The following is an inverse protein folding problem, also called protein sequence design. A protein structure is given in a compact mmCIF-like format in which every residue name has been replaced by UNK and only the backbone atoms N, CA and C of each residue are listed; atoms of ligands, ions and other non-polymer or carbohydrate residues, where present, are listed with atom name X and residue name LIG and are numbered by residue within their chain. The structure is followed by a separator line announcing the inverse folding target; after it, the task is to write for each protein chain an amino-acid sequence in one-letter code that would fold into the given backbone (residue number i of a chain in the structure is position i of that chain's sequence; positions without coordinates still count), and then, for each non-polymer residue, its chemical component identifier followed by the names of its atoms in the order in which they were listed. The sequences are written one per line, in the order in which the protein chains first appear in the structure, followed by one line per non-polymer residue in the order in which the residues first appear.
data_IF_378885830430
#
_entry.id   IF_378885830430
#
_cell.length_a   1.000
_cell.length_b   1.000
_cell.length_c   1.000
_cell.angle_alpha   90.00
_cell.angle_beta   90.00
_cell.angle_gamma   90.00
#
_symmetry.space_group_name_H-M   'P 1'
#
loop_
_entity.id
_entity.type
_entity.pdbx_description
1 polymer ?
#
# COMPACT_ATOMS: atom_id res chain seq x y z
N UNK A 1 -19.17 7.01 -23.61
CA UNK A 1 -18.35 7.99 -22.83
C UNK A 1 -16.66 7.43 -22.83
N UNK A 2 -15.67 8.37 -22.99
CA UNK A 2 -14.18 8.18 -22.67
C UNK A 2 -14.21 8.83 -21.47
N UNK A 3 -13.58 7.55 -20.15
CA UNK A 3 -13.77 8.10 -18.91
C UNK A 3 -12.72 9.46 -18.41
N UNK A 4 -12.04 9.93 -19.45
CA UNK A 4 -11.38 11.18 -19.69
C UNK A 4 -11.77 12.53 -19.60
N UNK A 5 -13.51 12.76 -19.60
CA UNK A 5 -13.69 13.56 -19.46
C UNK A 5 -15.04 13.96 -18.75
N UNK A 6 -14.82 12.67 -17.74
CA UNK A 6 -15.73 12.76 -16.80
C UNK A 6 -15.26 13.91 -15.78
N UNK A 7 -15.95 15.23 -14.98
CA UNK A 7 -15.74 16.03 -14.41
C UNK A 7 -14.87 15.23 -13.01
N UNK A 8 -14.43 16.09 -12.22
CA UNK A 8 -14.01 15.67 -10.61
C UNK A 8 -14.41 16.87 -10.09
N UNK A 9 -15.15 16.07 -8.98
CA UNK A 9 -15.97 16.88 -7.91
C UNK A 9 -14.61 16.87 -6.71
N UNK A 10 -14.33 17.94 -6.22
CA UNK A 10 -13.31 17.92 -5.44
C UNK A 10 -13.97 17.63 -3.66
N UNK A 11 -15.07 16.98 -3.46
CA UNK A 11 -15.84 16.81 -2.06
C UNK A 11 -15.54 15.19 -1.80
N UNK A 12 -15.27 14.92 -0.93
CA UNK A 12 -14.90 13.15 -0.15
C UNK A 12 -16.49 12.81 0.27
N UNK A 13 -16.34 11.61 -0.35
CA UNK A 13 -17.48 10.78 0.49
C UNK A 13 -17.20 9.99 1.18
N UNK A 14 -17.92 10.07 2.32
CA UNK A 14 -17.21 9.53 3.82
C UNK A 14 -17.98 7.87 3.93
N UNK A 15 -17.77 6.96 4.17
CA UNK A 15 -18.70 5.99 4.85
C UNK A 15 -17.96 5.83 6.52
N UNK A 16 -18.84 4.80 7.09
CA UNK A 16 -18.66 3.90 8.54
C UNK A 16 -17.22 3.24 9.02
N UNK A 17 -16.70 3.50 9.82
CA UNK A 17 -15.72 2.57 10.12
C UNK A 17 -15.85 0.99 10.20
N UNK A 18 -17.27 0.80 10.59
CA UNK A 18 -17.90 -0.93 10.40
C UNK A 18 -18.09 -1.07 9.35
N UNK A 19 -17.97 -0.22 8.05
CA UNK A 19 -18.04 -0.70 7.06
C UNK A 19 -16.64 -1.36 6.25
N UNK A 20 -17.18 -2.05 5.35
CA UNK A 20 -15.93 -2.45 4.52
C UNK A 20 -16.46 -3.22 3.17
N UNK A 21 -15.62 -1.99 2.34
CA UNK A 21 -15.63 -2.33 0.67
C UNK A 21 -14.70 -3.06 0.21
N UNK A 22 -15.76 -4.52 -0.08
CA UNK A 22 -15.29 -5.51 -0.72
C UNK A 22 -15.66 -5.75 -2.41
N UNK A 23 -13.91 -6.07 -3.32
CA UNK A 23 -13.94 -6.82 -4.04
C UNK A 23 -13.21 -7.74 -4.50
N UNK A 24 -13.69 -8.68 -5.34
CA UNK A 24 -13.04 -9.45 -6.23
C UNK A 24 -12.63 -9.35 -7.30
N UNK A 25 -11.50 -9.64 -8.22
CA UNK A 25 -11.02 -9.78 -9.29
C UNK A 25 -10.43 -10.98 -10.36
N UNK A 26 -10.75 -10.81 -11.32
CA UNK A 26 -9.51 -11.91 -11.53
C UNK A 26 -8.05 -11.51 -12.01
N UNK A 27 -7.42 -12.38 -12.23
CA UNK A 27 -5.62 -11.60 -12.72
C UNK A 27 -5.49 -10.98 -12.83
N UNK A 28 -6.57 -10.20 -14.23
CA UNK A 28 -6.43 -9.00 -14.54
C UNK A 28 -6.96 -7.82 -14.40
N UNK A 29 -7.57 -7.97 -13.02
CA UNK A 29 -8.20 -7.56 -12.17
C UNK A 29 -9.41 -6.52 -12.80
N UNK A 30 -10.20 -7.83 -13.70
CA UNK A 30 -11.55 -7.61 -13.90
C UNK A 30 -12.78 -8.01 -12.85
N UNK A 31 -13.44 -7.32 -12.34
CA UNK A 31 -14.34 -7.60 -11.25
C UNK A 31 -15.15 -8.46 -11.40
N UNK A 32 -14.85 -9.35 -10.35
CA UNK A 32 -16.14 -10.88 -10.79
C UNK A 32 -17.46 -10.60 -9.63
N UNK A 33 -16.85 -10.08 -8.35
CA UNK A 33 -17.84 -9.78 -7.06
C UNK A 33 -17.31 -8.41 -6.59
N UNK A 34 -18.34 -7.37 -5.98
CA UNK A 34 -18.41 -6.17 -5.60
C UNK A 34 -19.81 -6.25 -4.01
N UNK A 35 -19.79 -6.19 -3.13
CA UNK A 35 -20.48 -5.85 -2.02
C UNK A 35 -21.37 -4.83 -2.39
N UNK A 36 -22.63 -4.79 -1.60
CA UNK A 36 -23.17 -3.44 -1.33
C UNK A 36 -22.95 -2.22 -0.92
N UNK A 37 -22.01 -2.42 -0.03
CA UNK A 37 -21.30 -1.11 0.32
C UNK A 37 -20.21 -0.55 -0.68
N UNK A 38 -19.69 -1.47 -0.93
CA UNK A 38 -19.19 -0.55 -2.15
C UNK A 38 -19.31 0.02 -3.48
N UNK A 39 -20.64 -0.43 -3.64
CA UNK A 39 -21.64 0.06 -4.69
C UNK A 39 -21.81 1.23 -4.45
N UNK A 40 -22.53 1.66 -2.82
CA UNK A 40 -22.97 2.86 -2.34
C UNK A 40 -22.07 3.71 -2.28
N UNK A 41 -20.98 3.18 -1.58
CA UNK A 41 -20.02 4.51 -1.75
C UNK A 41 -19.09 4.91 -3.15
N UNK A 42 -19.31 4.15 -4.23
CA UNK A 42 -18.57 4.19 -5.20
C UNK A 42 -19.80 4.93 -6.38
N UNK A 43 -21.05 4.89 -5.47
CA UNK A 43 -22.16 5.58 -6.70
C UNK A 43 -22.69 4.48 -8.13
N UNK A 44 -21.82 3.41 -7.88
CA UNK A 44 -22.41 2.48 -9.16
C UNK A 44 -23.18 1.16 -8.53
N UNK A 45 -23.73 0.70 -9.63
CA UNK A 45 -24.36 -0.02 -9.50
C UNK A 45 -23.51 -1.57 -9.29
N UNK A 46 -24.07 -2.94 -9.03
CA UNK A 46 -23.29 -3.88 -9.51
C UNK A 46 -23.00 -4.01 -11.10
N UNK A 47 -24.00 -4.95 -11.81
CA UNK A 47 -24.29 -4.60 -13.10
C UNK A 47 -23.07 -4.01 -13.80
N UNK A 48 -23.04 -2.50 -13.29
CA UNK A 48 -21.80 -1.35 -13.82
C UNK A 48 -20.36 -1.84 -13.57
N UNK A 49 -20.68 -2.40 -12.61
CA UNK A 49 -19.04 -2.86 -11.81
C UNK A 49 -19.00 -4.03 -12.74
N UNK A 50 -19.14 -5.21 -12.22
CA UNK A 50 -19.09 -6.60 -13.17
C UNK A 50 -18.26 -6.64 -14.42
N UNK A 51 -17.40 -7.49 -14.63
CA UNK A 51 -16.91 -7.55 -15.68
C UNK A 51 -16.12 -6.43 -16.30
N UNK A 52 -16.03 -5.03 -15.59
CA UNK A 52 -15.43 -4.13 -15.89
C UNK A 52 -13.64 -4.35 -15.16
N UNK A 53 -12.76 -3.49 -15.45
CA UNK A 53 -11.14 -3.74 -15.05
C UNK A 53 -11.48 -2.44 -13.67
N UNK A 54 -11.02 -2.86 -12.62
CA UNK A 54 -11.31 -2.34 -11.56
C UNK A 54 -10.76 -0.92 -12.06
N UNK A 55 -9.70 -0.40 -12.74
CA UNK A 55 -9.41 0.86 -12.79
C UNK A 55 -10.69 2.07 -12.78
N UNK A 56 -11.86 1.37 -13.07
CA UNK A 56 -13.22 1.94 -12.97
C UNK A 56 -13.49 2.97 -12.20
N UNK A 57 -12.89 3.07 -10.75
CA UNK A 57 -13.04 3.78 -9.44
C UNK A 57 -11.24 4.51 -9.30
N UNK A 58 -10.63 4.64 -9.91
CA UNK A 58 -9.58 4.72 -10.05
C UNK A 58 -9.35 6.22 -10.16
N UNK A 59 -8.82 6.93 -9.40
CA UNK A 59 -8.69 8.63 -9.30
C UNK A 59 -7.39 8.97 -10.02
N UNK A 60 -7.68 10.16 -10.47
CA UNK A 60 -6.25 10.56 -11.47
C UNK A 60 -5.14 10.94 -10.36
N UNK A 61 -5.67 11.29 -8.94
CA UNK A 61 -4.24 11.66 -8.47
C UNK A 61 -3.19 10.57 -7.95
N UNK A 62 -3.94 9.17 -7.78
CA UNK A 62 -3.05 7.88 -7.24
C UNK A 62 -2.35 8.10 -8.22
N UNK A 63 -0.56 8.12 -7.95
CA UNK A 63 0.39 8.17 -8.78
C UNK A 63 0.93 6.17 -9.06
N UNK A 64 0.90 6.15 -10.47
CA UNK A 64 1.17 5.13 -11.24
C UNK A 64 2.48 4.28 -10.21
N UNK A 65 3.30 4.60 -9.58
CA UNK A 65 4.14 3.84 -8.76
C UNK A 65 3.66 3.06 -7.11
N UNK A 66 2.41 3.53 -6.77
CA UNK A 66 1.57 2.74 -5.87
C UNK A 66 0.89 1.72 -6.34
N UNK A 67 0.95 1.98 -7.38
CA UNK A 67 -0.13 0.80 -8.58
C UNK A 67 0.97 -0.50 -8.85
N UNK A 68 2.19 0.48 -9.34
CA UNK A 68 3.52 -0.27 -9.92
C UNK A 68 3.79 -1.29 -8.61
N UNK A 69 4.08 -0.66 -7.16
CA UNK A 69 4.31 -1.71 -6.09
C UNK A 69 2.87 -2.76 -6.03
N UNK A 70 1.57 -1.98 -5.76
CA UNK A 70 0.96 -2.92 -5.60
C UNK A 70 0.91 -4.63 -6.67
N UNK A 71 1.35 -4.27 -7.65
CA UNK A 71 1.09 -5.31 -8.62
C UNK A 71 2.42 -6.09 -8.55
N UNK A 72 3.66 -5.43 -8.47
CA UNK A 72 4.55 -6.18 -8.08
C UNK A 72 4.28 -6.99 -7.03
N UNK A 73 3.86 -6.98 -5.65
CA UNK A 73 3.32 -7.64 -4.36
C UNK A 73 2.21 -8.99 -4.91
N UNK A 74 1.16 -8.45 -5.49
CA UNK A 74 0.53 -9.20 -5.82
C UNK A 74 0.92 -10.28 -6.89
N UNK A 75 1.90 -10.00 -7.70
CA UNK A 75 2.41 -11.11 -8.53
C UNK A 75 3.62 -11.98 -8.30
N UNK A 76 4.24 -11.67 -6.87
CA UNK A 76 4.71 -12.98 -6.38
C UNK A 76 4.27 -13.37 -5.08
N UNK A 77 2.86 -13.25 -4.84
CA UNK A 77 2.08 -13.85 -4.18
C UNK A 77 1.56 -13.31 -2.63
N UNK A 78 1.89 -12.08 -2.97
CA UNK A 78 2.44 -11.66 -1.74
C UNK A 78 1.12 -10.60 -2.05
N UNK A 79 0.65 -10.51 -0.29
CA UNK A 79 -0.25 -9.21 -0.18
C UNK A 79 0.01 -7.94 -0.06
N UNK A 80 -0.88 -6.85 -0.40
CA UNK A 80 -0.36 -5.78 -0.19
C UNK A 80 -1.54 -4.90 0.47
N UNK A 81 -1.11 -4.07 1.31
CA UNK A 81 -1.67 -2.69 1.99
C UNK A 81 -0.87 -0.95 1.47
N UNK A 82 -2.52 -0.04 1.55
CA UNK A 82 -1.73 1.12 1.34
C UNK A 82 -3.06 2.16 1.08
N UNK A 83 -2.91 3.36 1.19
CA UNK A 83 -3.95 4.38 0.89
C UNK A 83 -4.21 4.97 0.20
N UNK A 84 -5.24 4.35 -0.42
CA UNK A 84 -5.86 4.25 -2.10
C UNK A 84 -6.82 5.53 -2.04
N UNK A 85 -6.93 6.63 -3.17
CA UNK A 85 -8.11 7.40 -3.71
C UNK A 85 -9.02 7.01 -4.78
N UNK A 86 -10.22 6.66 -4.46
CA UNK A 86 -10.99 6.22 -5.73
C UNK A 86 -11.79 7.20 -6.31
N UNK A 87 -12.51 7.31 -6.86
CA UNK A 87 -13.20 7.94 -7.52
C UNK A 87 -14.77 7.85 -7.53
N UNK A 88 -15.92 8.59 -7.14
CA UNK A 88 -17.17 7.72 -7.38
C UNK A 88 -17.45 7.51 -8.50
N UNK A 89 -18.63 7.32 -8.84
CA UNK A 89 -19.97 7.50 -10.41
C UNK A 89 -20.08 9.07 -10.96
N UNK A 90 -20.27 9.54 -9.88
CA UNK A 90 -20.96 10.73 -10.32
C UNK A 90 -19.57 12.15 -10.19
N UNK A 91 -18.17 12.02 -9.93
CA UNK A 91 -17.11 12.62 -10.13
C UNK A 91 -16.45 12.87 -8.87
N UNK A 92 -17.29 12.50 -7.46
CA UNK A 92 -16.36 12.71 -6.02
C UNK A 92 -15.70 11.56 -5.83
N UNK A 93 -14.91 11.89 -4.72
CA UNK A 93 -14.00 10.63 -4.46
C UNK A 93 -14.16 10.32 -2.86
N UNK A 94 -13.15 9.00 -2.66
CA UNK A 94 -13.18 8.50 -1.09
C UNK A 94 -12.14 7.55 -1.27
N UNK A 95 -11.25 8.03 0.33
CA UNK A 95 -10.32 7.58 0.88
C UNK A 95 -10.45 6.31 1.33
N UNK A 96 -9.60 5.52 1.28
CA UNK A 96 -9.65 4.19 1.94
C UNK A 96 -8.10 3.72 2.24
N UNK A 97 -8.15 2.62 3.36
CA UNK A 97 -7.28 1.50 3.97
C UNK A 97 -7.69 0.06 2.75
N UNK A 98 -7.01 0.44 2.01
CA UNK A 98 -6.87 -0.89 1.05
C UNK A 98 -6.06 -2.15 1.37
N UNK A 99 -6.47 -3.39 1.84
CA UNK A 99 -6.07 -4.07 1.72
C UNK A 99 -6.00 -5.37 0.73
N UNK A 100 -5.38 -6.11 -0.26
CA UNK A 100 -5.38 -6.71 -1.29
C UNK A 100 -4.26 -7.84 -1.17
N UNK A 101 -5.09 -9.14 -1.21
CA UNK A 101 -4.72 -10.46 -1.16
C UNK A 101 -4.70 -11.23 -2.23
N UNK A 102 -3.80 -12.00 -2.98
CA UNK A 102 -4.23 -13.17 -4.19
C UNK A 102 -4.98 -14.03 -3.84
N UNK A 103 -6.02 -14.73 -4.31
CA UNK A 103 -6.96 -15.70 -3.95
C UNK A 103 -6.24 -16.82 -5.18
N UNK A 104 -6.30 -18.30 -4.48
CA UNK A 104 -5.54 -19.18 -5.10
C UNK A 104 -6.71 -19.99 -5.29
N UNK A 105 -6.99 -20.86 -6.25
CA UNK A 105 -7.79 -21.97 -6.21
C UNK A 105 -6.59 -23.31 -7.61
N UNK A 106 -6.77 -24.38 -6.61
CA UNK A 106 -6.03 -25.36 -6.92
C UNK A 106 -4.81 -25.52 -6.93
N UNK A 107 -4.36 -24.33 -6.19
CA UNK A 107 -2.61 -23.64 -6.40
C UNK A 107 -2.11 -23.25 -7.28
N UNK A 108 -2.94 -22.27 -7.96
CA UNK A 108 -3.07 -21.65 -8.96
C UNK A 108 -3.67 -20.28 -8.48
N UNK A 109 -2.84 -18.86 -8.78
CA UNK A 109 -3.47 -17.45 -8.96
C UNK A 109 -4.89 -17.49 -9.75
N UNK A 110 -5.66 -17.22 -8.69
CA UNK A 110 -6.77 -17.27 -9.36
C UNK A 110 -7.61 -15.93 -10.03
N UNK A 111 -7.09 -14.78 -8.91
CA UNK A 111 -7.19 -13.55 -8.92
C UNK A 111 -6.55 -12.37 -7.93
N UNK A 112 -7.22 -11.86 -7.03
CA UNK A 112 -7.28 -10.94 -6.08
C UNK A 112 -8.91 -10.25 -5.18
N UNK A 113 -8.56 -10.77 -3.67
CA UNK A 113 -9.19 -9.97 -2.88
C UNK A 113 -9.16 -8.57 -2.71
N UNK A 114 -10.02 -7.67 -2.76
CA UNK A 114 -9.76 -6.50 -1.63
C UNK A 114 -10.81 -6.44 -0.81
N UNK A 115 -10.02 -5.77 0.25
CA UNK A 115 -11.08 -5.18 1.89
C UNK A 115 -10.32 -3.92 1.87
N UNK A 116 -11.42 -3.13 1.72
CA UNK A 116 -10.67 -1.44 2.38
C UNK A 116 -11.78 -1.01 3.41
N UNK A 117 -11.07 -0.30 4.18
CA UNK A 117 -11.59 0.31 5.55
C UNK A 117 -11.54 1.81 5.37
N UNK A 118 -11.95 2.54 6.58
CA UNK A 118 -11.42 3.72 6.41
C UNK A 118 -10.46 4.31 6.80
N UNK A 119 -9.88 5.47 6.60
CA UNK A 119 -8.65 5.73 6.40
C UNK A 119 -8.40 6.85 7.32
N UNK A 120 -7.56 6.55 8.27
CA UNK A 120 -7.16 7.33 9.47
C UNK A 120 -6.78 9.31 8.59
N UNK A 121 -6.80 10.31 9.72
CA UNK A 121 -7.05 11.29 8.83
C UNK A 121 -5.32 11.58 8.78
N UNK A 122 -4.60 11.43 9.78
CA UNK A 122 -3.18 11.44 9.41
C UNK A 122 -2.34 10.40 8.46
N UNK A 123 -2.92 9.64 7.78
CA UNK A 123 -2.58 8.51 6.85
C UNK A 123 -2.86 9.14 5.52
N UNK A 124 -3.88 9.87 5.69
CA UNK A 124 -4.15 10.31 4.76
C UNK A 124 -3.80 11.52 4.43
N UNK A 125 -3.52 12.28 5.22
CA UNK A 125 -2.37 13.50 4.63
C UNK A 125 -1.23 13.59 4.43
N UNK A 126 -0.53 12.21 4.87
CA UNK A 126 0.73 12.24 4.73
C UNK A 126 0.50 11.39 3.03
N UNK A 127 -0.44 10.46 3.00
CA UNK A 127 -0.46 9.87 1.95
C UNK A 127 -0.81 10.88 0.52
N UNK A 128 -1.48 11.94 0.78
CA UNK A 128 -1.75 12.88 -0.06
C UNK A 128 -0.59 14.06 -0.55
N UNK A 129 0.45 14.26 0.57
CA UNK A 129 1.30 14.74 0.29
C UNK A 129 2.78 14.24 -0.74
N UNK A 130 2.66 12.92 0.35
CA UNK A 130 3.65 11.78 -0.62
C UNK A 130 3.53 11.42 -2.37
N UNK A 131 2.07 11.23 -2.78
CA UNK A 131 1.10 11.12 -4.19
C UNK A 131 1.60 12.79 -4.35
N UNK A 132 1.29 13.75 -4.05
CA UNK A 132 1.54 14.91 -5.06
C UNK A 132 2.96 15.14 -5.28
N UNK A 133 3.92 14.45 -4.40
CA UNK A 133 4.96 14.50 -4.81
C UNK A 133 5.53 13.56 -5.58
N UNK A 134 5.21 12.33 -5.88
CA UNK A 134 5.12 11.20 -6.78
C UNK A 134 4.95 11.83 -8.09
N UNK A 135 3.69 12.07 -8.02
CA UNK A 135 2.57 12.80 -9.31
C UNK A 135 3.94 13.97 -10.07
N UNK A 136 4.78 14.86 -8.95
CA UNK A 136 4.77 16.34 -9.86
C UNK A 136 6.69 15.74 -10.46
N UNK A 137 6.45 14.54 -10.32
CA UNK A 137 8.25 13.73 -10.91
C UNK A 137 9.52 13.43 -9.77
N UNK A 138 9.15 13.68 -8.17
CA UNK A 138 9.41 14.09 -7.39
C UNK A 138 10.95 12.33 -6.73
N UNK A 139 12.14 12.27 -7.14
CA UNK A 139 12.06 11.04 -6.61
C UNK A 139 12.23 10.90 -5.28
N UNK A 140 11.82 10.04 -4.65
CA UNK A 140 11.65 9.94 -3.48
C UNK A 140 12.89 9.20 -2.49
N UNK A 141 13.52 9.64 -2.65
CA UNK A 141 15.22 8.69 -1.69
C UNK A 141 14.68 8.53 -0.74
N UNK A 142 14.43 7.05 -0.61
CA UNK A 142 14.59 6.08 1.21
C UNK A 142 16.01 6.81 1.92
N UNK A 143 15.61 7.23 3.07
CA UNK A 143 16.70 7.50 3.87
C UNK A 143 17.85 6.18 4.03
N UNK A 144 19.08 6.55 3.40
CA UNK A 144 19.88 5.90 3.67
C UNK A 144 20.03 4.33 5.14
N UNK A 145 19.86 4.96 5.95
CA UNK A 145 19.46 4.08 7.42
C UNK A 145 18.62 2.99 7.13
N UNK A 146 17.77 3.07 6.67
CA UNK A 146 16.77 2.46 5.86
C UNK A 146 16.77 1.18 5.36
N UNK A 147 18.46 1.44 4.08
CA UNK A 147 19.29 0.23 3.79
C UNK A 147 19.48 -0.95 4.58
N UNK A 148 19.61 -1.80 4.05
CA UNK A 148 19.93 -3.09 4.56
C UNK A 148 21.04 -3.00 4.27
N UNK A 149 22.09 -2.86 3.43
CA UNK A 149 23.24 -2.19 3.19
C UNK A 149 24.33 -1.32 4.34
N UNK A 150 23.38 -0.03 4.96
CA UNK A 150 23.71 0.58 5.71
C UNK A 150 23.39 -0.32 6.94
N UNK A 151 22.64 -0.68 7.23
CA UNK A 151 22.04 -1.61 8.65
C UNK A 151 23.26 -2.28 8.80
N UNK A 152 23.61 -3.12 7.45
CA UNK A 152 25.07 -4.17 7.98
C UNK A 152 25.86 -3.41 8.31
N UNK A 153 26.48 -2.65 7.50
CA UNK A 153 27.97 -1.79 7.44
C UNK A 153 27.58 -1.02 9.40
N UNK A 154 26.85 -0.91 9.78
CA UNK A 154 26.84 -0.49 10.54
C UNK A 154 26.60 -1.34 12.31
N UNK A 155 26.42 -2.91 11.61
CA UNK A 155 26.41 -3.57 12.43
C UNK A 155 27.93 -4.33 12.19
N UNK A 156 28.90 -4.28 11.64
CA UNK A 156 30.25 -4.90 11.27
C UNK A 156 30.73 -3.68 12.53
N UNK A 157 30.77 -2.20 12.30
CA UNK A 157 31.54 -1.57 12.64
C UNK A 157 31.11 -1.26 14.25
N UNK A 158 30.16 -1.67 14.69
CA UNK A 158 29.92 -1.94 16.10
C UNK A 158 30.63 -2.80 16.54
N UNK A 159 30.68 -4.00 16.21
CA UNK A 159 31.24 -5.43 15.88
C UNK A 159 32.80 -5.10 16.10
N UNK A 160 33.41 -4.33 15.46
CA UNK A 160 34.85 -4.28 15.28
C UNK A 160 34.99 -3.50 16.77
N UNK A 161 34.28 -2.45 16.66
CA UNK A 161 34.55 -1.43 18.14
C UNK A 161 34.35 -2.63 19.46
N UNK A 162 33.48 -3.21 19.16
CA UNK A 162 33.28 -4.31 20.87
C UNK A 162 34.48 -5.08 20.90
N UNK A 163 34.80 -5.92 19.22
CA UNK A 163 36.11 -6.85 19.53
C UNK A 163 37.47 -5.93 20.14
N UNK A 164 37.24 -4.63 19.69
CA UNK A 164 38.89 -3.58 19.80
C UNK A 164 38.90 -3.41 21.08
N UNK A 165 37.58 -3.04 21.92
CA UNK A 165 37.19 -2.84 23.38
C UNK A 165 37.09 -3.90 24.63
N UNK A 166 36.81 -5.60 23.98
CA UNK A 166 36.99 -6.32 24.57
C UNK A 166 38.81 -7.07 24.97
N UNK A 167 39.69 -6.51 23.78
CA UNK A 167 40.91 -6.48 24.72
C UNK A 167 41.55 -5.62 25.68
N UNK A 168 40.80 -4.98 25.82
CA UNK A 168 40.84 -4.12 27.11
C UNK A 168 39.78 -4.04 28.47
N UNK A 169 39.20 -4.95 27.82
CA UNK A 169 38.23 -5.57 29.38
C UNK A 169 37.02 -6.74 28.94
N UNK A 170 37.08 -7.65 29.51
CA UNK A 170 36.21 -9.02 29.14
C UNK A 170 34.57 -8.07 29.03
N UNK A 171 34.31 -7.39 30.25
CA UNK A 171 33.13 -7.16 30.07
C UNK A 171 32.29 -6.33 29.10
N UNK A 172 33.18 -5.97 28.33
CA UNK A 172 32.93 -5.42 26.39
C UNK A 172 32.42 -6.61 25.62
N UNK A 173 32.76 -7.80 25.58
CA UNK A 173 32.03 -8.40 25.27
C UNK A 173 30.44 -9.15 24.95
N UNK A 174 30.00 -8.47 26.06
CA UNK A 174 28.54 -8.41 26.34
C UNK A 174 27.85 -7.12 25.63
N UNK A 175 28.03 -6.03 25.02
CA UNK A 175 28.08 -5.55 24.13
C UNK A 175 27.40 -6.21 22.58
N UNK A 176 28.17 -7.01 22.30
CA UNK A 176 27.85 -7.87 20.84
C UNK A 176 26.01 -8.31 20.91
N UNK A 177 25.91 -9.14 22.05
CA UNK A 177 24.30 -9.37 22.19
C UNK A 177 23.06 -7.99 21.55
N UNK A 178 23.72 -7.00 22.24
CA UNK A 178 22.99 -5.62 22.23
C UNK A 178 23.04 -5.14 21.00
N UNK A 179 24.14 -4.96 19.90
CA UNK A 179 24.45 -4.29 19.15
C UNK A 179 23.60 -5.64 17.77
N UNK A 180 23.68 -6.80 18.37
CA UNK A 180 22.96 -7.47 17.17
C UNK A 180 21.22 -7.10 17.35
N UNK A 181 20.63 -6.86 18.47
CA UNK A 181 19.68 -6.85 18.53
C UNK A 181 19.10 -5.77 18.01
N UNK A 182 19.61 -4.57 18.00
CA UNK A 182 19.42 -3.06 17.49
C UNK A 182 19.20 -3.43 15.80
N UNK A 183 20.10 -4.00 15.42
CA UNK A 183 20.52 -4.15 14.12
C UNK A 183 19.25 -5.06 12.77
N UNK A 184 18.57 -5.69 13.99
CA UNK A 184 18.00 -6.81 13.06
C UNK A 184 16.68 -6.89 13.72
N UNK A 185 16.31 -6.58 14.78
CA UNK A 185 15.09 -6.07 15.10
C UNK A 185 14.24 -4.96 15.63
N UNK A 186 14.93 -3.79 15.81
CA UNK A 186 14.42 -2.40 15.36
C UNK A 186 14.67 -1.57 13.66
#
# INVERSE_FOLDING_TARGET
MSRRNQAIIDEEVTFSDEEELVSVTDKRGVIKYVNSEFCRVAGFTSDELIGKNHNIVRHPDMPKAAFADMWSKLQAGKSWRGAVKNRCKDGRYYWVDAFVTPVFESGELAGFQSVRTTLSLSVKTRAESLYARLNSGERIKEPMWSSHQFRLCGFILLSLIALLLSFKSPYFALLFPIATFFCFYA
#
